data_IF_508121666967
#
_entry.id   IF_508121666967
#
_cell.length_a   1.000
_cell.length_b   1.000
_cell.length_c   1.000
_cell.angle_alpha   90.00
_cell.angle_beta   90.00
_cell.angle_gamma   90.00
#
_symmetry.space_group_name_H-M   'P 1'
#
loop_
_entity.id
_entity.type
_entity.pdbx_description
1 polymer ?
#
# COMPACT_ATOMS: atom_id res chain seq x y z
N UNK A 1 -25.78 -13.53 39.01
CA UNK A 1 -24.65 -12.03 38.95
C UNK A 1 -23.95 -12.75 37.99
N UNK A 2 -23.97 -12.93 36.97
CA UNK A 2 -22.62 -13.06 35.82
C UNK A 2 -22.61 -12.48 34.63
N UNK A 3 -23.70 -11.60 34.23
CA UNK A 3 -23.43 -11.08 33.05
C UNK A 3 -22.87 -9.59 33.17
N UNK A 4 -22.99 -9.24 34.09
CA UNK A 4 -22.55 -7.75 34.22
C UNK A 4 -20.94 -7.59 33.60
N UNK A 5 -20.31 -8.47 34.61
CA UNK A 5 -18.63 -8.57 34.03
C UNK A 5 -18.08 -9.01 32.80
N UNK A 6 -18.95 -9.44 31.89
CA UNK A 6 -18.73 -9.76 30.59
C UNK A 6 -19.39 -8.57 29.73
N UNK A 7 -19.85 -7.90 29.90
CA UNK A 7 -20.05 -6.33 29.11
C UNK A 7 -19.76 -5.54 29.52
N UNK A 8 -18.98 -5.19 30.85
CA UNK A 8 -17.86 -4.78 31.50
C UNK A 8 -16.84 -4.96 30.77
N UNK A 9 -16.25 -5.99 30.51
CA UNK A 9 -14.91 -6.46 29.84
C UNK A 9 -14.95 -6.11 28.38
N UNK A 10 -16.24 -6.29 27.10
CA UNK A 10 -16.51 -6.15 26.36
C UNK A 10 -16.08 -4.78 25.87
N UNK A 11 -17.12 -3.62 27.06
CA UNK A 11 -16.52 -2.00 27.15
C UNK A 11 -15.34 -1.29 27.37
N UNK A 12 -14.35 -2.09 28.34
CA UNK A 12 -13.46 -1.92 28.05
C UNK A 12 -12.04 -2.03 26.84
N UNK A 13 -12.68 -3.32 26.58
CA UNK A 13 -11.61 -3.87 25.16
C UNK A 13 -12.28 -3.41 24.00
N UNK A 14 -13.76 -2.50 23.91
CA UNK A 14 -14.10 -1.65 22.60
C UNK A 14 -13.44 0.18 22.95
N UNK A 15 -13.21 0.46 24.19
CA UNK A 15 -12.30 1.61 24.85
C UNK A 15 -10.81 1.78 24.26
N UNK A 16 -10.27 0.89 24.47
CA UNK A 16 -9.02 0.37 24.57
C UNK A 16 -9.03 0.69 23.15
N UNK A 17 -9.23 -0.47 22.20
CA UNK A 17 -9.26 -0.22 20.76
C UNK A 17 -9.67 1.07 20.03
N UNK A 18 -10.63 1.90 20.66
CA UNK A 18 -10.60 3.20 20.26
C UNK A 18 -9.74 3.90 20.61
N UNK A 19 -8.95 3.99 21.48
CA UNK A 19 -7.96 4.57 22.28
C UNK A 19 -6.85 4.37 20.84
N UNK A 20 -6.56 2.95 20.36
CA UNK A 20 -5.38 2.49 19.65
C UNK A 20 -5.33 3.39 18.57
N UNK A 21 -7.02 3.38 17.88
CA UNK A 21 -7.30 3.76 16.47
C UNK A 21 -7.21 4.94 16.88
N UNK A 22 -7.34 5.91 17.46
CA UNK A 22 -7.24 7.61 17.51
C UNK A 22 -5.49 8.03 17.63
N UNK A 23 -4.84 7.02 18.33
CA UNK A 23 -3.35 6.96 18.44
C UNK A 23 -2.81 6.66 16.38
N UNK A 24 -3.20 5.74 16.31
CA UNK A 24 -3.05 5.71 14.96
C UNK A 24 -3.44 6.39 13.75
N UNK A 25 -4.36 7.42 13.67
CA UNK A 25 -5.24 8.10 13.25
C UNK A 25 -4.13 9.16 13.02
N UNK A 26 -3.70 9.60 13.93
CA UNK A 26 -2.78 10.73 14.81
C UNK A 26 -1.27 10.77 13.96
N UNK A 27 -0.75 9.37 14.10
CA UNK A 27 0.47 9.20 13.28
C UNK A 27 -0.19 8.84 11.94
N UNK A 28 -0.58 8.55 11.25
CA UNK A 28 -1.51 8.71 10.07
C UNK A 28 -1.65 10.49 9.29
N UNK A 29 -1.92 11.42 10.30
CA UNK A 29 -2.54 12.77 9.75
C UNK A 29 -1.02 13.04 10.00
N UNK A 30 -0.04 13.25 10.59
CA UNK A 30 1.26 13.77 10.67
C UNK A 30 2.02 12.97 9.60
N UNK A 31 2.16 11.73 9.51
CA UNK A 31 2.87 11.55 7.82
C UNK A 31 2.35 12.28 6.81
N UNK A 32 1.01 12.07 6.38
CA UNK A 32 0.26 12.53 5.38
C UNK A 32 0.42 14.04 5.29
N UNK A 33 0.61 15.27 6.15
CA UNK A 33 0.86 16.33 6.15
C UNK A 33 2.74 16.50 5.81
N UNK A 34 3.31 15.87 6.63
CA UNK A 34 4.54 15.51 6.19
C UNK A 34 4.93 15.38 3.96
N UNK A 35 3.99 14.25 4.08
CA UNK A 35 3.96 14.07 2.27
C UNK A 35 3.75 15.34 2.01
N UNK A 36 2.30 15.97 1.76
CA UNK A 36 2.09 17.36 1.33
C UNK A 36 2.76 18.25 1.35
N UNK A 37 3.44 18.47 2.83
CA UNK A 37 4.44 19.42 3.10
C UNK A 37 6.24 19.70 1.98
N UNK A 38 6.28 18.50 1.84
CA UNK A 38 7.20 18.31 0.95
C UNK A 38 7.12 18.10 -0.69
N UNK A 39 6.09 18.12 -1.26
CA UNK A 39 4.74 17.70 -2.09
C UNK A 39 5.05 19.67 -2.10
N UNK A 40 4.72 19.98 -1.67
CA UNK A 40 4.42 21.71 -1.58
C UNK A 40 5.70 22.48 -1.80
N UNK A 41 7.07 22.16 -1.47
CA UNK A 41 8.41 22.22 -1.51
C UNK A 41 9.19 21.97 -2.75
N UNK A 42 8.40 20.50 -3.59
CA UNK A 42 8.99 20.18 -5.01
C UNK A 42 8.34 20.76 -5.86
N UNK A 43 6.70 21.52 -5.72
CA UNK A 43 6.29 22.54 -6.47
C UNK A 43 7.18 23.42 -6.81
N UNK A 44 7.41 24.03 -5.60
CA UNK A 44 8.17 25.58 -5.57
C UNK A 44 9.40 25.21 -6.64
N UNK A 45 9.97 24.41 -6.98
CA UNK A 45 11.60 24.06 -7.73
C UNK A 45 10.38 23.78 -9.37
N UNK A 46 9.66 23.46 -9.14
CA UNK A 46 9.43 22.73 -10.42
C UNK A 46 8.57 23.87 -11.27
N UNK A 47 8.60 23.84 -12.75
CA UNK A 47 7.69 24.51 -13.66
C UNK A 47 6.49 24.34 -12.87
N UNK A 48 5.29 25.16 -12.94
CA UNK A 48 4.04 25.46 -12.60
C UNK A 48 3.35 24.17 -13.24
N UNK A 49 3.36 24.21 -14.99
CA UNK A 49 2.70 23.41 -15.46
C UNK A 49 3.57 21.74 -15.29
N UNK A 50 4.63 21.60 -14.60
CA UNK A 50 5.32 20.38 -14.24
C UNK A 50 4.28 19.13 -13.22
N UNK A 51 3.62 19.78 -12.24
CA UNK A 51 3.05 19.19 -11.06
C UNK A 51 1.36 19.65 -11.48
N UNK A 52 1.01 19.24 -12.40
CA UNK A 52 -0.44 19.64 -12.90
C UNK A 52 -0.97 18.78 -13.24
N UNK A 53 -2.52 18.86 -13.31
CA UNK A 53 -3.76 17.54 -13.69
C UNK A 53 -3.34 17.48 -15.12
N UNK A 54 -2.55 17.94 -16.17
CA UNK A 54 -2.58 17.77 -16.85
C UNK A 54 -1.24 16.64 -16.99
N UNK A 55 -0.38 16.67 -16.03
CA UNK A 55 0.83 16.28 -15.90
C UNK A 55 0.83 14.41 -15.59
N UNK A 56 -0.11 13.90 -15.63
CA UNK A 56 -0.63 13.05 -15.37
C UNK A 56 -0.80 11.86 -16.66
N UNK A 57 -0.33 10.33 -16.95
CA UNK A 57 -1.03 10.01 -17.81
C UNK A 57 -2.12 9.14 -18.08
N UNK A 58 -2.94 8.97 -19.18
CA UNK A 58 -4.35 9.06 -19.29
C UNK A 58 -4.79 7.78 -18.67
N UNK A 59 -3.56 6.85 -19.09
CA UNK A 59 -4.08 5.38 -17.71
C UNK A 59 -2.68 5.48 -17.28
N UNK A 60 -3.83 4.73 -15.65
CA UNK A 60 -2.32 4.66 -14.93
C UNK A 60 -2.77 3.34 -14.45
N UNK A 61 -1.64 2.48 -13.91
CA UNK A 61 -1.86 0.73 -12.90
C UNK A 61 -1.87 1.71 -11.59
N UNK A 62 -2.30 0.60 -10.50
CA UNK A 62 -1.91 0.76 -9.26
C UNK A 62 -0.33 0.07 -8.87
N UNK A 63 1.07 1.08 -8.49
CA UNK A 63 1.68 1.07 -8.41
C UNK A 63 2.17 -0.06 -6.93
N UNK A 64 1.34 -0.04 -6.22
CA UNK A 64 1.06 -0.31 -4.42
C UNK A 64 -0.45 -1.25 -4.98
N UNK A 65 -0.82 -2.54 -4.01
CA UNK A 65 -2.01 -2.89 -3.85
C UNK A 65 -1.93 -3.35 -2.25
N UNK A 66 -2.53 -3.77 -1.89
CA UNK A 66 -2.56 -4.28 -0.04
C UNK A 66 -3.52 -5.65 -0.59
N UNK A 67 -2.95 -6.25 0.21
CA UNK A 67 -2.77 -7.72 0.06
C UNK A 67 -2.98 -8.22 1.39
N UNK A 68 -4.17 -9.09 1.69
CA UNK A 68 -4.00 -9.98 3.32
C UNK A 68 -2.81 -11.36 3.16
N UNK A 69 -2.24 -11.12 4.13
CA UNK A 69 -0.60 -12.25 4.27
C UNK A 69 -2.02 -13.36 4.51
N UNK A 70 -1.08 -14.73 4.41
CA UNK A 70 -1.43 -16.37 5.35
C UNK A 70 -1.58 -15.75 6.77
N UNK A 71 -1.27 -14.73 7.31
CA UNK A 71 -1.68 -14.82 8.75
C UNK A 71 -2.82 -13.96 8.76
N UNK A 72 -3.71 -13.77 8.04
CA UNK A 72 -4.49 -12.85 8.41
C UNK A 72 -4.23 -11.21 8.51
N UNK A 73 -2.90 -11.18 8.47
CA UNK A 73 -2.15 -9.53 8.27
C UNK A 73 -2.52 -8.65 7.03
N UNK A 74 -3.29 -7.64 7.11
CA UNK A 74 -2.91 -6.71 6.06
C UNK A 74 -1.57 -6.33 5.83
N UNK A 75 -0.80 -6.00 4.46
CA UNK A 75 0.04 -5.51 3.91
C UNK A 75 0.39 -4.80 2.59
N UNK A 76 1.22 -3.89 2.01
CA UNK A 76 1.25 -3.50 1.46
C UNK A 76 2.45 -4.08 0.31
N UNK A 77 2.06 -4.18 -0.74
CA UNK A 77 2.59 -4.61 -1.99
C UNK A 77 3.16 -3.96 -3.18
N UNK A 78 4.00 -4.37 -4.09
CA UNK A 78 4.00 -3.98 -5.39
C UNK A 78 3.53 -4.71 -6.26
N UNK A 79 2.66 -4.15 -6.91
CA UNK A 79 1.48 -4.71 -8.04
C UNK A 79 1.67 -6.04 -8.58
N UNK A 80 3.54 -5.48 -9.49
CA UNK A 80 4.00 -6.52 -10.11
C UNK A 80 4.44 -7.95 -9.37
N UNK A 81 4.22 -7.69 -7.83
CA UNK A 81 5.14 -8.86 -6.94
C UNK A 81 3.60 -9.63 -6.41
N UNK A 82 2.61 -8.60 -6.46
CA UNK A 82 1.13 -9.24 -6.24
C UNK A 82 0.75 -10.40 -7.02
N UNK A 83 0.84 -9.83 -8.22
CA UNK A 83 0.74 -10.60 -9.78
C UNK A 83 0.84 -11.73 -10.03
N UNK A 84 2.86 -11.75 -9.44
CA UNK A 84 3.64 -13.24 -9.82
C UNK A 84 3.52 -14.17 -8.49
N UNK A 85 2.46 -13.52 -7.18
CA UNK A 85 1.98 -14.54 -6.16
C UNK A 85 0.78 -15.19 -6.66
N UNK A 86 -0.07 -14.48 -7.49
CA UNK A 86 -1.61 -15.21 -7.63
C UNK A 86 -0.92 -15.84 -8.79
N UNK A 87 -0.21 -15.59 -9.59
CA UNK A 87 0.51 -17.11 -10.46
C UNK A 87 1.19 -18.04 -10.51
N UNK A 88 2.02 -17.82 -9.11
CA UNK A 88 2.23 -18.72 -8.71
C UNK A 88 1.52 -19.72 -7.57
N UNK A 89 0.68 -19.68 -7.46
CA UNK A 89 -0.91 -19.76 -6.78
C UNK A 89 -1.44 -21.12 -7.25
N UNK A 90 -2.09 -19.98 -8.82
CA UNK A 90 -2.42 -21.14 -10.28
C UNK A 90 -1.54 -22.18 -10.46
N UNK A 91 -0.48 -21.95 -10.54
CA UNK A 91 0.58 -22.44 -11.19
C UNK A 91 1.10 -23.91 -10.36
N UNK A 92 0.42 -24.49 -9.31
CA UNK A 92 0.71 -25.47 -8.73
C UNK A 92 1.05 -26.83 -9.56
N UNK A 93 2.36 -26.91 -10.67
CA UNK A 93 2.39 -27.96 -11.08
C UNK A 93 3.62 -27.36 -12.25
N UNK A 94 4.80 -27.13 -12.37
CA UNK A 94 5.76 -26.80 -13.88
C UNK A 94 6.72 -25.95 -12.98
N UNK A 95 7.77 -26.78 -12.04
CA UNK A 95 9.41 -26.77 -11.92
C UNK A 95 9.82 -27.34 -13.25
N UNK A 96 10.05 -26.65 -14.12
CA UNK A 96 10.88 -27.05 -14.80
C UNK A 96 12.16 -26.47 -15.24
N UNK A 97 13.17 -26.67 -14.52
CA UNK A 97 14.71 -26.85 -14.96
C UNK A 97 15.05 -26.19 -16.23
N UNK A 98 14.93 -25.40 -16.72
CA UNK A 98 15.82 -24.91 -18.13
C UNK A 98 17.87 -25.39 -17.44
N UNK A 99 18.02 -26.47 -17.69
CA UNK A 99 19.50 -26.82 -17.75
C UNK A 99 19.91 -26.31 -19.25
N UNK A 100 20.94 -25.85 -19.41
CA UNK A 100 21.62 -24.93 -20.33
C UNK A 100 22.12 -26.04 -21.45
N UNK A 101 21.88 -25.76 -22.52
CA UNK A 101 22.60 -26.43 -24.01
C UNK A 101 22.51 -25.07 -24.95
N UNK A 102 23.55 -24.97 -25.44
CA UNK A 102 23.58 -24.00 -26.51
C UNK A 102 23.88 -24.48 -27.73
N UNK A 103 23.34 -23.62 -28.65
CA UNK A 103 23.72 -23.00 -29.94
C UNK A 103 22.69 -22.84 -31.01
N UNK A 104 23.30 -21.35 -31.10
CA UNK A 104 22.92 -20.67 -32.31
C UNK A 104 22.22 -20.97 -33.55
N UNK A 105 21.74 -19.16 -34.33
CA UNK A 105 20.95 -18.86 -35.52
C UNK A 105 19.57 -18.93 -35.46
N UNK A 106 19.35 -17.38 -35.45
CA UNK A 106 18.19 -16.65 -36.19
C UNK A 106 17.20 -16.56 -36.47
N UNK A 107 16.12 -16.14 -35.26
CA UNK A 107 15.05 -15.82 -35.42
C UNK A 107 14.46 -14.86 -34.76
N UNK A 108 13.90 -13.85 -35.38
CA UNK A 108 13.71 -12.56 -34.79
C UNK A 108 13.19 -12.03 -33.51
N UNK A 109 13.90 -11.15 -33.28
CA UNK A 109 13.95 -10.61 -31.55
C UNK A 109 12.20 -10.53 -31.39
N UNK A 110 11.92 -11.37 -29.71
CA UNK A 110 10.66 -11.30 -29.00
C UNK A 110 10.93 -10.23 -28.50
N UNK A 111 10.11 -9.08 -28.86
CA UNK A 111 9.81 -7.96 -27.85
C UNK A 111 10.00 -8.30 -26.80
N UNK A 112 11.12 -7.35 -25.92
CA UNK A 112 11.51 -7.64 -24.75
C UNK A 112 10.42 -7.58 -23.91
N UNK A 113 10.33 -8.39 -23.17
CA UNK A 113 9.21 -8.15 -22.22
C UNK A 113 10.32 -7.65 -21.24
N UNK A 114 9.46 -6.45 -21.00
CA UNK A 114 9.96 -5.23 -20.03
C UNK A 114 8.81 -6.09 -18.80
N UNK A 115 9.29 -7.17 -18.19
CA UNK A 115 9.36 -7.34 -16.91
C UNK A 115 10.66 -6.78 -16.42
N UNK A 116 9.89 -5.78 -15.19
CA UNK A 116 10.59 -5.48 -14.07
C UNK A 116 11.66 -4.40 -14.44
N UNK A 117 11.01 -3.25 -15.04
CA UNK A 117 11.69 -1.94 -14.62
C UNK A 117 10.64 -1.30 -14.05
N UNK A 118 10.22 -1.12 -13.05
CA UNK A 118 9.39 -0.42 -11.88
C UNK A 118 9.37 0.94 -12.32
N UNK A 119 8.25 1.35 -13.54
CA UNK A 119 8.81 3.05 -14.52
C UNK A 119 8.91 3.72 -13.46
N UNK A 120 9.67 5.06 -12.64
CA UNK A 120 9.68 5.61 -11.24
C UNK A 120 8.65 6.68 -11.84
N UNK A 121 7.66 6.61 -11.02
CA UNK A 121 6.46 7.54 -11.85
C UNK A 121 6.37 8.82 -11.59
N UNK A 122 7.80 9.27 -10.60
CA UNK A 122 8.13 10.28 -11.01
C UNK A 122 8.92 11.25 -12.43
N UNK A 123 8.91 10.13 -12.95
CA UNK A 123 9.51 10.87 -14.76
C UNK A 123 8.39 11.31 -14.91
N UNK A 124 7.47 10.92 -14.57
CA UNK A 124 6.00 11.60 -15.39
C UNK A 124 6.25 13.32 -15.13
N UNK A 125 6.57 13.83 -14.49
CA UNK A 125 6.72 14.83 -14.20
C UNK A 125 8.32 15.97 -14.25
N UNK A 126 9.17 14.81 -14.32
CA UNK A 126 10.77 15.58 -14.51
C UNK A 126 11.80 14.33 -14.68
N UNK A 127 11.96 14.57 -16.09
CA UNK A 127 13.40 13.79 -16.66
C UNK A 127 14.20 13.58 -15.38
N UNK A 128 14.53 14.68 -14.25
CA UNK A 128 15.40 14.90 -13.40
C UNK A 128 14.42 15.25 -11.93
N UNK A 129 13.83 14.56 -11.20
CA UNK A 129 12.74 14.31 -10.45
C UNK A 129 14.03 15.29 -9.00
N UNK A 130 13.52 16.58 -8.63
CA UNK A 130 14.05 17.09 -7.48
C UNK A 130 14.10 15.85 -6.20
N UNK A 131 15.02 16.04 -4.90
CA UNK A 131 15.05 15.69 -4.50
C UNK A 131 13.64 15.95 -3.35
N UNK A 132 13.26 16.70 -3.22
CA UNK A 132 11.79 16.99 -2.41
C UNK A 132 10.97 16.15 -3.28
N UNK A 133 10.81 15.57 -4.37
CA UNK A 133 9.53 14.88 -4.81
C UNK A 133 9.81 13.74 -4.51
N UNK A 134 10.90 12.91 -4.33
CA UNK A 134 11.14 11.46 -4.41
C UNK A 134 11.38 11.84 -2.29
N UNK A 135 11.37 12.78 -1.92
CA UNK A 135 11.02 12.60 -0.52
C UNK A 135 9.43 12.60 -0.15
N UNK A 136 8.54 13.70 -1.26
CA UNK A 136 7.22 13.34 -0.69
C UNK A 136 6.64 11.82 -1.15
N UNK A 137 6.97 11.31 -2.35
CA UNK A 137 6.80 9.98 -2.52
C UNK A 137 7.25 9.07 -1.46
N UNK A 138 8.13 8.83 -0.92
CA UNK A 138 8.32 7.87 0.70
C UNK A 138 7.57 8.72 1.85
N UNK A 139 7.15 9.62 1.94
CA UNK A 139 6.50 10.00 2.72
C UNK A 139 4.47 10.08 2.73
N UNK A 140 4.32 9.78 1.64
CA UNK A 140 3.05 9.48 1.01
C UNK A 140 3.17 7.85 1.37
N UNK A 141 4.01 7.02 0.84
CA UNK A 141 4.50 5.32 0.90
C UNK A 141 4.34 4.93 2.51
N UNK A 142 4.93 5.80 3.09
CA UNK A 142 4.67 5.73 4.68
C UNK A 142 3.83 6.16 5.51
N UNK A 143 2.97 7.02 4.49
CA UNK A 143 1.41 7.66 5.08
C UNK A 143 0.01 6.65 4.62
N UNK A 144 0.55 5.82 3.27
CA UNK A 144 -0.05 4.79 3.19
C UNK A 144 -0.27 3.50 3.80
N UNK A 145 1.16 3.39 4.64
CA UNK A 145 1.82 2.49 5.17
C UNK A 145 0.33 2.57 6.72
N UNK A 146 0.19 4.09 6.78
CA UNK A 146 -0.02 4.21 8.32
C UNK A 146 -1.58 4.52 8.04
N UNK A 147 -1.91 4.78 6.99
CA UNK A 147 -3.58 4.35 6.19
C UNK A 147 -3.95 2.79 6.67
N UNK A 148 -3.49 2.04 6.68
CA UNK A 148 -3.30 0.49 6.40
C UNK A 148 -3.48 0.16 7.95
N UNK A 149 -2.22 0.27 8.60
CA UNK A 149 -2.32 0.39 10.14
C UNK A 149 -3.80 1.60 10.53
N UNK A 150 -3.87 2.31 10.66
CA UNK A 150 -5.28 3.02 10.98
C UNK A 150 -6.42 2.23 10.90
N UNK A 151 -6.95 2.16 9.43
CA UNK A 151 -7.93 1.53 9.16
C UNK A 151 -8.20 -0.26 9.45
N UNK A 152 -7.22 -1.30 10.08
CA UNK A 152 -6.91 -2.53 10.72
C UNK A 152 -7.17 -2.17 12.15
N UNK A 153 -7.17 -1.14 12.38
CA UNK A 153 -7.30 -0.34 14.05
C UNK A 153 -8.94 -0.13 14.22
N UNK A 154 -9.34 1.10 12.78
CA UNK A 154 -10.91 0.72 13.01
C UNK A 154 -11.64 -0.14 12.72
N UNK A 155 -11.41 -1.56 11.85
CA UNK A 155 -12.17 -2.56 12.07
C UNK A 155 -12.66 -2.98 13.11
N UNK A 156 -11.16 -2.92 13.84
CA UNK A 156 -11.43 -3.83 15.45
C UNK A 156 -12.43 -3.06 16.12
N UNK A 157 -12.24 -1.53 16.43
CA UNK A 157 -13.02 -1.03 16.81
C UNK A 157 -14.66 -1.08 16.34
N UNK A 158 -14.81 -1.28 14.97
CA UNK A 158 -16.24 -1.36 14.66
C UNK A 158 -16.67 -2.72 14.92
N UNK A 159 -15.96 -4.16 14.98
CA UNK A 159 -16.32 -5.32 15.84
C UNK A 159 -16.18 -5.18 17.14
N UNK A 160 -15.57 -4.11 18.18
CA UNK A 160 -15.93 -4.66 19.03
C UNK A 160 -17.00 -4.02 19.35
N UNK A 161 -17.67 -2.90 18.94
CA UNK A 161 -18.71 -1.97 19.04
C UNK A 161 -19.99 -3.00 18.45
N UNK A 162 -20.10 -3.73 17.77
CA UNK A 162 -20.78 -4.63 17.27
C UNK A 162 -21.11 -6.06 18.27
N UNK A 163 -19.88 -6.28 18.85
CA UNK A 163 -19.64 -7.21 20.41
C UNK A 163 -20.44 -6.47 21.42
N UNK A 164 -20.49 -5.43 21.48
CA UNK A 164 -21.22 -4.66 22.56
C UNK A 164 -22.74 -4.69 22.44
N UNK A 165 -22.66 -4.08 21.07
CA UNK A 165 -24.37 -4.36 20.40
C UNK A 165 -25.15 -5.53 20.41
N UNK A 166 -24.55 -6.51 20.44
CA UNK A 166 -25.11 -8.08 20.59
C UNK A 166 -24.96 -8.27 22.00
N UNK A 167 -24.43 -8.10 22.81
CA UNK A 167 -24.24 -9.11 24.11
C UNK A 167 -25.77 -8.62 24.64
N UNK A 168 -26.22 -9.75 25.28
CA UNK A 168 -27.83 -10.01 25.88
C UNK A 168 -27.41 -9.17 27.25
N UNK A 169 -28.05 -8.36 27.27
CA UNK A 169 -28.48 -7.21 28.47
C UNK A 169 -29.42 -8.09 29.33
#
# INVERSE_FOLDING_TARGET
MKTDTDVDTVLVECVESLETYLDEHNVLCTKLKQGFFMLTKAKMRLPEHALSEVSYHETFEASRVVTLDSDGNWRLQNASKAEVLNVNKKSGDAMLHHRRAGRSYEDEDPVSSKIGMESDTLLWFSSLPPSDLRQAQKQFLNGLQAVLVAASAAQKVQKAVYDVMTAPT
#
